data_IF_336539298141
#
_entry.id   IF_336539298141
#
_cell.length_a   1.000
_cell.length_b   1.000
_cell.length_c   1.000
_cell.angle_alpha   90.00
_cell.angle_beta   90.00
_cell.angle_gamma   90.00
#
_symmetry.space_group_name_H-M   'P 1'
#
loop_
_entity.id
_entity.type
_entity.pdbx_description
1 polymer ?
#
# COMPACT_ATOMS: atom_id res chain seq x y z
N UNK A 1 -25.48 5.64 -7.27
CA UNK A 1 -25.79 7.09 -7.03
C UNK A 1 -25.03 7.96 -7.65
N UNK A 2 -23.95 8.56 -7.47
CA UNK A 2 -23.04 9.46 -7.97
C UNK A 2 -22.20 8.69 -9.45
N UNK A 3 -22.21 7.66 -9.12
CA UNK A 3 -21.67 7.28 -11.13
C UNK A 3 -22.81 6.72 -11.68
N UNK A 4 -24.37 6.91 -11.00
CA UNK A 4 -25.37 6.85 -11.90
C UNK A 4 -25.91 8.05 -12.84
N UNK A 5 -25.73 9.44 -11.99
CA UNK A 5 -25.78 10.75 -11.80
C UNK A 5 -24.76 10.86 -12.82
N UNK A 6 -23.72 10.40 -13.09
CA UNK A 6 -22.51 11.01 -14.00
C UNK A 6 -22.82 10.21 -15.52
N UNK A 7 -23.38 8.76 -15.06
CA UNK A 7 -23.15 8.33 -16.40
C UNK A 7 -24.50 8.35 -17.28
N UNK A 8 -25.46 8.99 -16.64
CA UNK A 8 -26.71 9.32 -16.76
C UNK A 8 -26.85 11.00 -17.13
N UNK A 9 -25.59 11.50 -16.77
CA UNK A 9 -25.64 12.86 -17.34
C UNK A 9 -24.65 12.86 -18.78
N UNK A 10 -23.92 11.87 -18.73
CA UNK A 10 -22.88 11.72 -20.22
C UNK A 10 -23.42 11.00 -20.96
N UNK A 11 -24.75 9.95 -20.76
CA UNK A 11 -25.08 9.27 -21.44
C UNK A 11 -26.49 10.35 -22.51
N UNK A 12 -27.14 11.30 -21.69
CA UNK A 12 -27.95 12.12 -21.88
C UNK A 12 -27.22 13.47 -23.06
N UNK A 13 -26.23 14.13 -22.40
CA UNK A 13 -25.04 15.23 -23.16
C UNK A 13 -23.99 14.64 -24.56
N UNK A 14 -23.74 13.18 -24.62
CA UNK A 14 -23.20 12.66 -25.21
C UNK A 14 -23.17 11.18 -26.20
N UNK A 15 -24.22 10.78 -25.28
CA UNK A 15 -24.72 9.54 -25.80
C UNK A 15 -23.60 8.17 -25.09
N UNK A 16 -23.02 8.66 -24.42
CA UNK A 16 -22.01 7.20 -23.83
C UNK A 16 -22.68 6.99 -22.39
N UNK A 17 -22.27 5.60 -22.96
CA UNK A 17 -22.90 4.44 -21.21
C UNK A 17 -21.66 3.90 -20.76
N UNK A 18 -20.67 3.56 -19.63
CA UNK A 18 -20.21 3.03 -19.38
C UNK A 18 -20.49 1.17 -18.78
N UNK A 19 -21.70 0.82 -19.13
CA UNK A 19 -22.12 -0.37 -18.75
C UNK A 19 -21.66 -1.16 -19.95
N UNK A 20 -21.35 -2.72 -19.10
CA UNK A 20 -20.98 -3.52 -20.13
C UNK A 20 -19.92 -3.50 -21.61
N UNK A 21 -19.00 -2.41 -20.84
CA UNK A 21 -17.64 -2.61 -21.75
C UNK A 21 -16.95 -3.27 -21.57
N UNK A 22 -15.80 -3.18 -22.15
CA UNK A 22 -14.29 -3.88 -22.13
C UNK A 22 -13.34 -3.09 -21.43
N UNK A 23 -12.15 -4.06 -20.72
CA UNK A 23 -11.30 -2.61 -20.35
C UNK A 23 -10.62 -1.53 -21.25
N UNK A 24 -10.40 -1.95 -22.34
CA UNK A 24 -9.60 -1.15 -23.56
C UNK A 24 -10.94 -0.07 -23.30
N UNK A 25 -12.56 -0.48 -23.92
CA UNK A 25 -13.09 0.56 -24.10
C UNK A 25 -13.10 1.35 -23.09
N UNK A 26 -13.17 0.99 -21.86
CA UNK A 26 -13.21 1.86 -20.49
C UNK A 26 -11.81 3.39 -20.74
N UNK A 27 -10.61 2.30 -20.99
CA UNK A 27 -9.64 3.23 -21.21
C UNK A 27 -9.83 4.39 -22.04
N UNK A 28 -10.13 3.86 -23.15
CA UNK A 28 -10.84 5.29 -24.13
C UNK A 28 -11.78 6.34 -23.62
N UNK A 29 -13.12 5.78 -22.92
CA UNK A 29 -13.84 6.41 -22.48
C UNK A 29 -13.14 7.54 -21.52
N UNK A 30 -11.93 7.00 -20.57
CA UNK A 30 -11.36 8.04 -19.65
C UNK A 30 -10.66 8.98 -20.62
N UNK A 31 -9.92 8.57 -21.71
CA UNK A 31 -9.75 9.37 -22.13
C UNK A 31 -10.55 10.48 -22.97
N UNK A 32 -11.76 10.24 -23.22
CA UNK A 32 -12.80 11.13 -23.89
C UNK A 32 -13.40 11.78 -23.02
N UNK A 33 -13.22 11.66 -21.39
CA UNK A 33 -14.04 12.29 -20.53
C UNK A 33 -12.91 13.38 -19.76
N UNK A 34 -11.68 13.17 -20.00
CA UNK A 34 -10.35 14.28 -19.60
C UNK A 34 -11.09 15.20 -20.97
N UNK A 35 -10.66 14.70 -21.88
CA UNK A 35 -10.95 15.60 -23.03
C UNK A 35 -12.51 16.56 -23.58
N UNK A 36 -13.54 16.12 -22.82
CA UNK A 36 -14.58 16.81 -22.23
C UNK A 36 -14.28 17.87 -21.21
N UNK A 37 -13.39 17.35 -20.08
CA UNK A 37 -13.01 18.33 -18.59
C UNK A 37 -12.27 19.26 -19.56
N UNK A 38 -11.26 19.18 -20.64
CA UNK A 38 -10.40 20.24 -21.31
C UNK A 38 -11.51 21.11 -22.17
N UNK A 39 -12.14 20.64 -22.66
CA UNK A 39 -12.87 21.18 -23.64
C UNK A 39 -13.66 22.97 -22.58
N UNK A 40 -14.21 21.97 -21.97
CA UNK A 40 -15.31 22.61 -20.84
C UNK A 40 -14.63 23.93 -19.74
N UNK A 41 -14.14 23.31 -19.41
CA UNK A 41 -12.88 24.09 -18.38
C UNK A 41 -11.37 24.90 -18.68
N UNK A 42 -11.19 24.90 -19.50
CA UNK A 42 -9.79 25.33 -20.32
C UNK A 42 -8.53 24.50 -19.29
N UNK A 43 -8.98 23.53 -18.63
CA UNK A 43 -7.91 22.60 -18.21
C UNK A 43 -8.95 21.16 -18.10
N UNK A 44 -8.14 20.31 -18.66
CA UNK A 44 -8.52 18.25 -17.78
C UNK A 44 -7.98 18.41 -16.51
N UNK A 45 -7.93 16.79 -16.47
CA UNK A 45 -7.43 16.15 -15.70
C UNK A 45 -5.72 16.62 -15.45
N UNK A 46 -5.95 16.89 -14.33
CA UNK A 46 -4.22 17.70 -13.84
C UNK A 46 -2.87 16.17 -13.69
N UNK A 47 -3.73 15.26 -13.51
CA UNK A 47 -2.72 14.25 -12.65
C UNK A 47 -2.99 12.65 -13.16
N UNK A 48 -2.06 11.86 -13.73
CA UNK A 48 -2.34 10.61 -13.90
C UNK A 48 -3.55 9.88 -12.96
N UNK A 49 -3.07 9.81 -11.89
CA UNK A 49 -4.35 9.43 -10.86
C UNK A 49 -5.13 9.73 -10.78
N UNK A 50 -5.46 11.33 -11.49
CA UNK A 50 -7.15 11.50 -11.26
C UNK A 50 -7.50 10.77 -12.26
N UNK A 51 -6.93 10.57 -13.48
CA UNK A 51 -7.54 10.15 -14.79
C UNK A 51 -7.71 8.55 -14.04
N UNK A 52 -6.69 7.67 -13.60
CA UNK A 52 -6.51 6.43 -12.67
C UNK A 52 -7.73 6.71 -12.31
N UNK A 53 -8.04 7.18 -11.33
CA UNK A 53 -9.59 7.14 -10.47
C UNK A 53 -10.90 7.39 -11.02
N UNK A 54 -11.17 8.07 -12.49
CA UNK A 54 -11.84 8.27 -13.54
C UNK A 54 -12.25 6.65 -13.81
N UNK A 55 -11.32 5.82 -13.93
CA UNK A 55 -11.16 4.76 -14.30
C UNK A 55 -11.82 3.59 -13.28
N UNK A 56 -11.07 4.07 -11.86
CA UNK A 56 -11.94 3.05 -11.44
C UNK A 56 -13.17 3.81 -10.46
N UNK A 57 -13.73 4.51 -10.80
CA UNK A 57 -14.64 5.26 -10.82
C UNK A 57 -15.83 4.45 -11.83
N UNK A 58 -15.36 4.25 -12.96
CA UNK A 58 -15.70 3.16 -14.07
C UNK A 58 -16.41 2.26 -13.59
N UNK A 59 -15.39 1.40 -12.54
CA UNK A 59 -15.41 0.10 -12.06
C UNK A 59 -16.01 -0.25 -10.49
N UNK A 60 -16.35 0.38 -9.81
CA UNK A 60 -16.36 0.78 -8.46
C UNK A 60 -17.93 1.44 -8.36
N UNK A 61 -19.16 0.59 -7.36
CA UNK A 61 -20.52 1.38 -7.14
C UNK A 61 -20.82 1.95 -5.97
N UNK A 62 -19.81 2.17 -5.25
CA UNK A 62 -19.64 3.49 -4.54
C UNK A 62 -18.15 4.34 -4.75
N UNK A 63 -18.01 5.35 -4.72
CA UNK A 63 -16.77 6.24 -4.42
C UNK A 63 -16.26 6.69 -3.10
N UNK A 64 -15.26 6.19 -2.56
CA UNK A 64 -14.79 5.98 -1.39
C UNK A 64 -14.73 7.81 -1.11
N UNK A 65 -15.07 8.25 -0.22
CA UNK A 65 -14.86 9.60 0.72
C UNK A 65 -13.67 10.23 0.87
N UNK A 66 -13.27 11.37 0.21
CA UNK A 66 -11.59 12.40 0.30
C UNK A 66 -11.66 12.66 1.91
N UNK A 67 -12.88 12.02 2.68
CA UNK A 67 -12.57 13.13 4.34
C UNK A 67 -11.93 12.33 5.33
N UNK A 68 -11.09 11.22 4.92
CA UNK A 68 -10.46 10.63 6.33
C UNK A 68 -8.87 10.83 6.06
N UNK A 69 -8.64 11.81 7.22
CA UNK A 69 -7.29 12.00 7.17
C UNK A 69 -6.25 11.18 6.93
N UNK A 70 -5.48 10.67 5.75
CA UNK A 70 -4.21 9.43 5.64
C UNK A 70 -3.56 9.50 6.56
N UNK A 71 -3.57 8.12 7.40
CA UNK A 71 -2.76 7.81 8.18
C UNK A 71 -1.50 7.65 7.10
N UNK A 72 -0.26 8.11 7.92
CA UNK A 72 1.11 8.05 7.93
C UNK A 72 1.55 6.34 7.86
N UNK A 73 1.59 5.38 7.00
CA UNK A 73 2.49 3.97 6.88
C UNK A 73 3.11 3.48 7.20
N UNK A 74 4.35 4.33 6.65
CA UNK A 74 5.80 4.00 6.21
C UNK A 74 6.20 5.18 6.07
N UNK A 75 7.80 6.29 6.54
CA UNK A 75 8.59 6.67 5.42
C UNK A 75 10.25 6.14 6.09
N UNK A 76 10.56 6.10 4.65
CA UNK A 76 11.39 5.52 4.58
C UNK A 76 12.99 5.92 5.56
N UNK A 77 12.73 7.21 5.77
CA UNK A 77 13.39 7.92 6.72
C UNK A 77 13.41 7.28 7.92
N UNK A 78 12.80 6.61 8.76
CA UNK A 78 12.40 5.90 9.72
C UNK A 78 13.82 4.51 9.69
N UNK A 79 14.31 4.17 8.16
CA UNK A 79 15.27 3.04 8.62
C UNK A 79 16.23 3.45 8.71
N UNK A 80 16.61 4.59 8.47
CA UNK A 80 18.54 5.16 8.51
C UNK A 80 18.38 6.56 9.00
N UNK A 81 19.03 6.52 9.77
CA UNK A 81 19.25 7.92 9.86
C UNK A 81 20.20 9.25 9.31
N UNK A 82 20.71 8.32 8.34
CA UNK A 82 21.63 9.04 7.20
C UNK A 82 20.91 8.90 5.84
N UNK A 83 20.99 10.08 4.83
CA UNK A 83 20.41 10.47 3.75
C UNK A 83 21.54 9.70 2.64
N UNK A 84 21.15 9.16 1.83
CA UNK A 84 21.90 7.75 0.99
C UNK A 84 21.63 8.81 -0.26
N UNK A 85 22.40 9.16 -1.41
CA UNK A 85 22.61 9.66 -2.85
C UNK A 85 23.26 8.67 -3.84
N UNK A 86 22.06 8.65 -4.80
CA UNK A 86 22.42 7.54 -5.86
C UNK A 86 22.40 8.42 -7.31
N UNK A 87 23.70 7.91 -7.89
CA UNK A 87 24.03 8.51 -9.28
C UNK A 87 24.16 7.79 -9.99
N UNK A 88 23.71 6.38 -10.14
CA UNK A 88 24.14 5.19 -11.37
C UNK A 88 22.56 5.42 -12.07
N UNK A 89 22.39 5.57 -13.45
CA UNK A 89 21.39 6.06 -14.25
C UNK A 89 20.53 4.52 -14.13
N UNK A 90 21.09 3.17 -14.20
CA UNK A 90 20.34 1.82 -13.90
C UNK A 90 20.01 1.72 -12.67
N UNK A 91 20.05 2.71 -11.55
CA UNK A 91 19.36 1.90 -10.19
C UNK A 91 18.10 1.38 -9.73
N UNK A 92 18.04 0.95 -9.35
CA UNK A 92 16.41 0.83 -8.89
C UNK A 92 16.98 1.14 -6.98
N UNK A 93 15.45 1.72 -6.81
CA UNK A 93 15.35 1.71 -5.51
C UNK A 93 14.23 0.76 -5.01
N UNK A 94 14.77 0.00 -3.84
CA UNK A 94 13.60 -0.76 -3.41
C UNK A 94 13.40 -0.70 -1.70
N UNK A 95 11.99 -0.04 -1.69
CA UNK A 95 11.60 0.36 -0.10
C UNK A 95 10.93 -1.04 0.36
N UNK A 96 11.65 -1.24 2.00
CA UNK A 96 11.11 -2.57 2.50
C UNK A 96 10.04 -1.87 3.19
N UNK A 97 8.41 -1.77 2.90
CA UNK A 97 7.70 -0.80 4.03
C UNK A 97 7.38 -1.74 4.78
N UNK A 98 7.07 -2.78 4.78
CA UNK A 98 6.73 -3.67 5.46
C UNK A 98 5.01 -3.35 6.63
N UNK A 99 4.63 -2.52 5.58
CA UNK A 99 2.91 -2.22 5.75
C UNK A 99 2.13 -3.12 5.41
N UNK A 100 0.63 -3.10 5.81
CA UNK A 100 -0.40 -3.11 5.38
C UNK A 100 -1.05 -2.02 4.75
N UNK A 101 -1.54 -2.81 3.59
CA UNK A 101 -2.63 -1.53 2.78
C UNK A 101 -3.95 -2.24 2.32
N UNK A 102 -5.02 -1.37 2.62
CA UNK A 102 -6.01 -1.97 2.13
C UNK A 102 -7.29 -0.51 1.70
N UNK A 103 -7.81 0.02 0.13
CA UNK A 103 -7.97 0.58 -0.12
C UNK A 103 -7.29 1.63 -1.09
N UNK A 104 -7.68 2.63 -1.15
CA UNK A 104 -7.06 3.69 -1.33
C UNK A 104 -5.46 4.15 -1.06
N UNK A 105 -4.19 3.81 -1.19
CA UNK A 105 -3.20 4.27 -0.59
C UNK A 105 -2.23 5.28 -1.33
N UNK A 106 -1.93 6.51 -0.94
CA UNK A 106 -0.88 6.95 -1.62
C UNK A 106 0.47 6.75 -1.07
N UNK A 107 1.48 6.87 -2.64
CA UNK A 107 2.98 6.89 -2.25
C UNK A 107 4.02 8.52 -2.69
N UNK A 108 4.17 8.62 -1.97
CA UNK A 108 5.16 10.04 -1.99
C UNK A 108 6.35 9.74 -1.95
N UNK A 109 6.85 10.75 -3.03
CA UNK A 109 8.77 10.27 -3.63
C UNK A 109 9.41 11.95 -2.85
N UNK A 110 10.37 11.80 -1.70
CA UNK A 110 10.90 13.61 -2.08
C UNK A 110 12.31 13.09 -2.00
N UNK A 111 13.06 14.27 -2.57
CA UNK A 111 14.50 14.67 -2.23
C UNK A 111 14.51 15.45 -1.56
N UNK A 112 15.12 14.56 -0.49
CA UNK A 112 16.54 15.88 0.36
C UNK A 112 17.26 16.33 -0.29
N UNK A 113 17.18 18.06 -0.27
CA UNK A 113 18.29 18.62 -0.40
C UNK A 113 19.35 19.31 0.95
N UNK A 114 20.89 18.74 0.63
CA UNK A 114 21.93 18.95 1.81
C UNK A 114 22.42 20.44 1.77
N UNK A 115 22.33 21.24 0.65
CA UNK A 115 23.31 22.39 0.57
C UNK A 115 22.20 23.48 1.26
N UNK A 116 21.16 23.62 1.58
CA UNK A 116 20.41 24.95 2.36
C UNK A 116 20.98 24.89 3.44
N UNK A 117 21.19 26.41 3.49
CA UNK A 117 21.85 27.41 4.27
C UNK A 117 20.97 27.43 5.97
N UNK A 118 19.75 26.98 5.63
CA UNK A 118 18.81 27.22 6.64
C UNK A 118 18.43 25.61 7.27
N UNK A 119 18.89 24.51 6.73
CA UNK A 119 18.28 22.99 7.22
C UNK A 119 17.77 22.05 5.93
N UNK A 120 17.82 20.92 6.46
CA UNK A 120 17.53 20.28 5.25
C UNK A 120 16.38 20.39 4.29
N UNK A 121 16.28 20.86 3.48
CA UNK A 121 15.12 21.25 2.48
C UNK A 121 14.82 20.00 1.65
N UNK A 122 13.42 19.54 2.10
CA UNK A 122 12.77 17.92 0.85
C UNK A 122 11.99 18.99 -0.06
N UNK A 123 11.91 18.57 -1.52
CA UNK A 123 11.16 18.32 -2.40
C UNK A 123 10.58 17.55 -2.98
N UNK A 124 9.27 17.22 -2.37
CA UNK A 124 8.57 16.21 -3.63
C UNK A 124 9.26 16.08 -4.93
N UNK A 125 9.38 14.88 -5.23
CA UNK A 125 9.73 14.56 -6.54
C UNK A 125 8.33 14.35 -7.44
N UNK A 126 7.64 13.33 -6.75
CA UNK A 126 6.74 12.55 -7.66
C UNK A 126 5.52 11.87 -6.44
N UNK A 127 4.53 11.08 -7.34
CA UNK A 127 3.70 10.50 -6.14
C UNK A 127 2.94 9.82 -7.44
N UNK A 128 1.99 8.94 -6.55
CA UNK A 128 1.17 7.97 -7.33
C UNK A 128 0.05 7.76 -6.12
N UNK A 129 -1.16 7.54 -6.42
CA UNK A 129 -2.41 6.90 -5.82
C UNK A 129 -2.88 5.57 -6.62
N UNK A 130 -2.75 4.42 -5.66
CA UNK A 130 -3.78 3.08 -5.95
C UNK A 130 -4.71 3.23 -5.01
N UNK A 131 -5.88 1.69 -5.64
CA UNK A 131 -6.69 1.44 -4.91
C UNK A 131 -6.18 -0.31 -5.15
N UNK A 132 -6.19 -0.93 -4.15
CA UNK A 132 -5.70 -2.00 -3.72
C UNK A 132 -6.49 -3.19 -4.01
N UNK A 133 -7.87 -2.88 -4.56
CA UNK A 133 -8.79 -3.82 -5.54
C UNK A 133 -8.69 -3.86 -6.64
N UNK A 134 -7.70 -2.95 -7.34
CA UNK A 134 -6.98 -2.81 -8.30
C UNK A 134 -5.82 -3.60 -9.22
N UNK A 135 -5.23 -4.16 -7.59
CA UNK A 135 -3.84 -4.62 -7.84
C UNK A 135 -4.19 -5.75 -8.80
N UNK A 136 -3.57 -6.45 -9.28
CA UNK A 136 -3.95 -7.29 -10.43
C UNK A 136 -3.27 -8.89 -9.42
N UNK A 137 -4.02 -10.22 -10.17
CA UNK A 137 -3.37 -10.92 -9.17
C UNK A 137 -1.74 -11.59 -9.51
N UNK A 138 -0.75 -10.97 -10.14
CA UNK A 138 0.44 -10.52 -10.31
C UNK A 138 0.60 -10.24 -9.03
N UNK A 139 0.50 -9.80 -7.98
CA UNK A 139 0.66 -9.33 -6.59
C UNK A 139 2.06 -8.15 -7.25
N UNK A 140 2.02 -7.47 -8.24
CA UNK A 140 2.77 -6.39 -8.79
C UNK A 140 2.45 -5.54 -9.00
N UNK A 141 1.97 -4.23 -9.56
CA UNK A 141 1.82 -3.22 -10.05
C UNK A 141 3.14 -2.70 -10.36
N UNK A 142 3.53 -2.09 -11.67
CA UNK A 142 4.12 -1.56 -12.39
C UNK A 142 3.69 0.33 -13.03
N UNK A 143 4.09 1.10 -12.59
CA UNK A 143 3.74 2.36 -13.19
C UNK A 143 5.11 3.25 -14.39
N UNK A 144 4.15 2.59 -15.42
CA UNK A 144 5.16 3.82 -16.43
C UNK A 144 5.29 5.58 -16.15
N UNK A 145 6.44 5.80 -16.75
CA UNK A 145 6.86 7.52 -16.36
C UNK A 145 5.54 8.26 -16.36
N UNK A 146 4.85 8.09 -17.46
CA UNK A 146 3.14 8.41 -17.74
C UNK A 146 2.30 8.58 -16.37
N UNK A 147 2.31 7.85 -16.01
CA UNK A 147 1.15 6.93 -14.96
C UNK A 147 1.83 7.45 -13.85
N UNK A 148 2.67 8.47 -13.86
CA UNK A 148 3.54 8.88 -12.33
C UNK A 148 3.46 10.27 -12.07
N UNK A 149 2.84 10.56 -11.12
CA UNK A 149 2.25 12.65 -11.02
C UNK A 149 3.53 13.05 -10.55
N UNK A 150 3.62 14.09 -11.65
CA UNK A 150 5.18 15.35 -11.70
C UNK A 150 6.25 14.45 -12.11
N UNK A 151 6.08 13.05 -12.74
CA UNK A 151 6.86 12.31 -13.31
C UNK A 151 6.47 12.59 -15.19
N UNK A 152 5.51 12.50 -15.67
CA UNK A 152 4.76 12.38 -16.91
C UNK A 152 5.53 13.41 -17.93
N UNK A 153 5.87 14.61 -17.55
CA UNK A 153 6.32 15.75 -18.61
C UNK A 153 7.36 16.32 -17.75
N UNK A 154 8.39 16.02 -17.10
CA UNK A 154 9.45 16.17 -16.08
C UNK A 154 10.52 16.04 -16.61
N UNK A 155 11.62 16.78 -17.49
CA UNK A 155 12.52 16.07 -17.62
C UNK A 155 13.93 15.68 -16.61
N UNK A 156 13.97 15.78 -15.46
CA UNK A 156 14.67 15.00 -14.79
C UNK A 156 13.76 13.33 -14.41
N UNK A 157 13.55 13.09 -15.06
CA UNK A 157 13.24 11.19 -15.03
C UNK A 157 13.21 11.07 -16.52
N UNK A 158 14.05 9.77 -16.38
CA UNK A 158 14.45 8.78 -17.64
C UNK A 158 13.24 8.93 -18.39
N UNK A 159 13.05 8.42 -19.68
CA UNK A 159 11.82 8.47 -20.19
C UNK A 159 11.99 6.69 -19.59
N UNK A 160 12.60 5.41 -19.51
CA UNK A 160 12.38 4.22 -18.69
C UNK A 160 11.81 4.59 -17.21
N UNK A 161 11.95 5.37 -16.59
CA UNK A 161 11.82 5.22 -15.35
C UNK A 161 10.00 5.01 -15.42
N UNK A 162 10.16 4.08 -14.02
CA UNK A 162 9.03 3.38 -13.46
C UNK A 162 8.87 3.32 -11.82
N UNK A 163 7.66 3.46 -11.49
CA UNK A 163 7.63 2.79 -9.99
C UNK A 163 6.51 2.40 -9.99
N UNK A 164 6.08 1.71 -8.66
CA UNK A 164 5.28 0.51 -8.37
C UNK A 164 4.92 0.20 -7.08
N UNK A 165 4.65 -1.03 -6.83
CA UNK A 165 4.44 -1.79 -5.28
C UNK A 165 4.47 -3.14 -5.73
N UNK A 166 5.21 -4.01 -5.27
CA UNK A 166 5.20 -5.11 -5.05
C UNK A 166 4.44 -5.68 -3.65
N UNK A 167 3.35 -6.80 -3.82
CA UNK A 167 2.76 -7.17 -2.82
C UNK A 167 3.37 -8.73 -2.08
N UNK A 168 4.03 -8.80 -1.34
CA UNK A 168 5.46 -9.86 -0.82
C UNK A 168 4.60 -10.28 0.47
N UNK A 169 3.94 -11.41 0.57
CA UNK A 169 3.65 -12.06 1.68
C UNK A 169 4.46 -12.98 2.09
N UNK A 170 5.69 -13.42 2.65
CA UNK A 170 6.68 -14.28 2.14
C UNK A 170 6.77 -15.37 4.18
N UNK A 171 6.83 -16.59 3.16
CA UNK A 171 6.80 -17.31 3.95
C UNK A 171 7.85 -17.55 5.05
N UNK A 172 8.22 -17.65 6.36
CA UNK A 172 8.70 -17.00 7.45
C UNK A 172 8.80 -18.26 8.21
N UNK A 173 10.08 -18.40 9.07
CA UNK A 173 10.09 -19.65 10.01
C UNK A 173 9.92 -18.91 11.58
N UNK A 174 8.26 -18.94 12.46
CA UNK A 174 8.28 -17.89 12.98
C UNK A 174 8.43 -18.58 14.80
N UNK A 175 8.99 -18.00 15.36
CA UNK A 175 9.22 -18.83 16.69
C UNK A 175 8.56 -17.89 18.20
N UNK A 176 7.74 -18.15 18.78
CA UNK A 176 7.52 -17.46 20.17
C UNK A 176 8.38 -17.69 20.96
N UNK A 177 8.54 -17.16 22.10
CA UNK A 177 9.26 -17.36 23.54
C UNK A 177 9.79 -16.02 24.07
N UNK A 178 10.13 -16.34 25.27
CA UNK A 178 10.05 -15.18 26.00
C UNK A 178 9.18 -14.18 25.97
N UNK A 179 8.48 -13.68 25.26
CA UNK A 179 7.70 -12.48 25.27
C UNK A 179 7.42 -12.21 23.83
N UNK A 180 8.40 -12.54 22.89
CA UNK A 180 9.06 -11.82 21.82
C UNK A 180 8.09 -13.20 20.64
N UNK A 181 8.14 -12.72 19.89
CA UNK A 181 7.70 -12.99 18.24
C UNK A 181 8.44 -13.22 17.83
N UNK A 182 9.26 -14.00 17.05
CA UNK A 182 10.72 -13.68 16.23
C UNK A 182 10.42 -14.53 14.99
N UNK A 183 10.72 -13.66 13.73
CA UNK A 183 10.81 -14.76 12.32
C UNK A 183 12.25 -14.84 11.67
N UNK A 184 12.82 -15.56 10.75
CA UNK A 184 13.12 -16.26 10.15
C UNK A 184 13.35 -16.21 8.86
N UNK A 185 14.32 -16.51 7.66
CA UNK A 185 13.91 -16.82 6.43
C UNK A 185 13.89 -18.05 6.20
N UNK A 186 14.64 -19.07 7.33
CA UNK A 186 13.96 -20.67 6.88
C UNK A 186 14.19 -20.63 8.94
N UNK A 187 13.77 -22.17 8.85
CA UNK A 187 14.76 -23.31 10.22
C UNK A 187 16.00 -22.94 10.29
N UNK A 188 16.64 -23.20 9.33
CA UNK A 188 18.40 -23.14 9.39
C UNK A 188 18.89 -22.14 9.52
N UNK A 189 18.21 -20.50 9.25
CA UNK A 189 18.44 -18.97 9.91
C UNK A 189 19.13 -19.26 11.27
N UNK A 190 20.26 -18.93 11.38
CA UNK A 190 20.51 -18.00 12.76
C UNK A 190 20.22 -16.51 13.34
N UNK A 191 20.39 -15.63 11.66
CA UNK A 191 20.17 -14.31 12.43
C UNK A 191 18.58 -14.51 11.96
N UNK A 192 17.78 -13.37 12.88
CA UNK A 192 16.78 -13.66 12.66
C UNK A 192 16.18 -12.07 12.01
N UNK A 193 15.08 -12.25 10.42
CA UNK A 193 14.67 -10.94 10.22
C UNK A 193 13.84 -9.96 10.83
N UNK A 194 13.14 -9.86 11.92
CA UNK A 194 12.71 -9.15 13.17
C UNK A 194 11.75 -10.01 13.79
N UNK A 195 11.62 -8.95 14.62
CA UNK A 195 11.27 -9.32 16.06
C UNK A 195 9.80 -8.79 16.53
N UNK A 196 8.68 -9.14 17.66
CA UNK A 196 7.82 -8.51 17.67
C UNK A 196 7.83 -8.95 19.20
N UNK A 197 7.74 -7.35 19.98
CA UNK A 197 7.27 -7.45 21.14
C UNK A 197 6.03 -7.81 21.91
N UNK A 198 5.60 -8.61 22.62
CA UNK A 198 4.43 -9.31 22.74
C UNK A 198 3.76 -8.65 23.90
N UNK A 199 4.10 -8.15 24.99
CA UNK A 199 3.64 -7.36 26.08
C UNK A 199 3.13 -6.81 25.95
N UNK A 200 1.75 -7.17 26.20
CA UNK A 200 0.63 -5.99 26.40
C UNK A 200 0.25 -5.68 24.78
N UNK A 201 0.80 -6.82 24.00
CA UNK A 201 0.20 -6.50 22.12
C UNK A 201 -1.43 -6.74 22.43
N UNK A 202 -2.04 -6.35 21.81
CA UNK A 202 -3.11 -6.97 21.08
C UNK A 202 -3.38 -8.12 20.35
N UNK A 203 -4.00 -9.08 19.96
CA UNK A 203 -3.64 -10.04 18.96
C UNK A 203 -5.28 -10.34 18.36
N UNK A 204 -6.05 -10.14 17.64
CA UNK A 204 -7.12 -9.97 16.64
C UNK A 204 -6.90 -11.07 15.49
N UNK A 205 -7.76 -11.89 14.94
CA UNK A 205 -8.31 -12.16 13.78
C UNK A 205 -8.57 -11.18 12.73
N UNK A 206 -7.87 -11.02 11.70
CA UNK A 206 -7.67 -9.78 10.46
C UNK A 206 -8.58 -10.65 9.50
N UNK A 207 -9.80 -10.42 9.42
CA UNK A 207 -10.68 -10.56 7.66
C UNK A 207 -10.16 -9.73 7.14
N UNK A 208 -9.62 -10.05 5.65
CA UNK A 208 -8.98 -9.64 4.29
C UNK A 208 -10.13 -9.99 3.31
N UNK A 209 -11.25 -9.42 3.18
CA UNK A 209 -12.63 -9.47 2.65
C UNK A 209 -11.91 -10.06 0.82
N UNK A 210 -10.70 -10.06 0.46
CA UNK A 210 -10.57 -10.36 -0.92
C UNK A 210 -9.52 -11.01 -1.30
N UNK A 211 -8.57 -11.35 -0.20
CA UNK A 211 -7.37 -12.34 -0.42
C UNK A 211 -7.05 -13.99 -0.34
N UNK A 212 -8.40 -14.18 0.21
CA UNK A 212 -8.35 -15.88 -0.03
C UNK A 212 -8.51 -16.64 -1.50
N UNK A 213 -8.53 -16.09 -2.43
CA UNK A 213 -9.09 -16.30 -3.94
C UNK A 213 -7.46 -17.16 -4.23
N UNK A 214 -6.65 -16.81 -3.86
CA UNK A 214 -4.73 -17.38 -4.39
C UNK A 214 -4.38 -18.74 -3.76
N UNK A 215 -5.09 -19.70 -4.05
CA UNK A 215 -4.46 -21.19 -4.38
C UNK A 215 -3.00 -20.61 -3.93
N UNK A 216 -2.37 -21.43 -2.55
CA UNK A 216 -0.59 -21.28 -2.20
C UNK A 216 -0.66 -19.71 -1.25
N UNK A 217 -1.40 -19.35 -1.14
CA UNK A 217 -1.17 -18.19 -0.03
C UNK A 217 -1.97 -18.46 1.36
N UNK A 218 -1.29 -18.36 1.89
CA UNK A 218 -2.21 -17.90 4.06
C UNK A 218 -3.48 -17.38 3.38
N UNK A 219 -4.78 -18.62 4.12
CA UNK A 219 -5.80 -17.85 3.99
C UNK A 219 -6.59 -17.85 5.18
N UNK A 220 -5.80 -17.55 6.04
CA UNK A 220 -5.95 -17.48 7.39
C UNK A 220 -4.94 -16.69 8.36
N UNK A 221 -5.77 -15.48 8.80
CA UNK A 221 -4.79 -14.48 9.21
C UNK A 221 -5.33 -13.64 10.56
N UNK A 222 -4.14 -13.24 11.24
CA UNK A 222 -3.67 -12.58 12.26
C UNK A 222 -3.44 -11.78 12.44
N UNK A 223 -3.49 -10.18 13.18
CA UNK A 223 -2.95 -8.98 13.03
C UNK A 223 -2.50 -8.84 14.68
N UNK A 224 -1.18 -8.43 15.19
CA UNK A 224 -0.46 -8.19 16.83
C UNK A 224 -0.35 -6.78 16.30
N UNK A 225 -1.32 -5.96 17.53
CA UNK A 225 -1.05 -4.78 17.56
C UNK A 225 -0.23 -4.27 18.62
N UNK A 226 0.78 -3.22 19.07
CA UNK A 226 1.58 -3.24 19.89
C UNK A 226 0.51 -2.32 21.04
N UNK A 227 0.77 -2.25 22.27
CA UNK A 227 0.24 -1.10 23.38
C UNK A 227 0.42 0.20 22.76
N UNK A 228 -0.49 0.61 23.05
CA UNK A 228 -0.53 2.42 22.97
C UNK A 228 0.42 3.02 23.48
N UNK A 229 1.06 2.53 24.63
CA UNK A 229 2.24 3.44 25.26
C UNK A 229 3.49 3.03 24.24
N UNK A 230 3.68 1.83 23.40
CA UNK A 230 4.77 1.09 22.79
C UNK A 230 5.43 2.51 22.20
N UNK A 231 6.84 2.68 22.28
CA UNK A 231 7.85 3.45 21.25
C UNK A 231 7.38 3.33 19.92
N UNK A 232 7.32 1.95 19.35
CA UNK A 232 6.94 1.68 17.98
C UNK A 232 5.49 0.87 17.92
N UNK A 233 4.70 1.43 17.24
CA UNK A 233 3.59 1.55 16.36
C UNK A 233 3.15 0.13 15.55
N UNK A 234 4.18 -0.07 15.22
CA UNK A 234 4.61 -1.07 13.82
C UNK A 234 3.28 -2.17 14.02
N UNK A 235 2.32 -2.63 13.65
CA UNK A 235 1.48 -3.70 13.56
C UNK A 235 2.22 -4.46 12.82
N UNK A 236 1.78 -5.68 12.92
CA UNK A 236 2.31 -7.03 12.35
C UNK A 236 1.14 -7.81 11.53
N UNK A 237 1.32 -8.53 11.11
CA UNK A 237 0.09 -9.59 10.25
C UNK A 237 0.83 -10.81 9.71
N UNK A 238 0.37 -11.69 10.68
CA UNK A 238 0.62 -13.09 9.89
C UNK A 238 -0.48 -14.20 9.71
N UNK A 239 0.29 -14.95 8.59
CA UNK A 239 -1.03 -15.65 7.67
C UNK A 239 -0.68 -17.56 8.12
N UNK A 240 -1.63 -17.91 8.67
CA UNK A 240 -1.23 -19.24 8.70
C UNK A 240 -2.21 -20.38 6.96
N UNK A 241 -1.49 -21.15 7.09
CA UNK A 241 -1.88 -22.11 6.20
C UNK A 241 -3.24 -22.83 6.37
N UNK A 242 -3.62 -23.22 7.61
CA UNK A 242 -5.25 -23.74 8.16
C UNK A 242 -5.41 -22.90 9.14
N UNK A 243 -6.69 -22.86 9.37
CA UNK A 243 -7.61 -22.30 10.55
C UNK A 243 -6.93 -23.04 11.88
N UNK A 244 -7.02 -24.33 11.71
CA UNK A 244 -6.42 -24.62 13.21
C UNK A 244 -5.12 -23.86 13.67
N UNK A 245 -4.14 -23.82 12.59
CA UNK A 245 -2.85 -23.32 12.76
C UNK A 245 -3.03 -21.73 13.54
N UNK A 246 -3.90 -20.74 12.71
CA UNK A 246 -4.18 -19.67 12.85
C UNK A 246 -4.60 -19.60 14.29
N UNK A 247 -5.65 -19.99 14.98
CA UNK A 247 -5.97 -20.29 16.62
C UNK A 247 -5.11 -20.83 17.21
N UNK A 248 -3.59 -22.27 16.83
CA UNK A 248 -3.06 -22.22 17.82
C UNK A 248 -2.04 -21.08 17.97
N UNK A 249 -1.67 -20.21 16.80
CA UNK A 249 -0.73 -19.11 16.85
C UNK A 249 -1.20 -18.33 17.40
N UNK A 250 -2.87 -17.56 17.09
CA UNK A 250 -3.14 -16.24 18.23
C UNK A 250 -3.20 -17.24 19.63
N UNK A 251 -3.29 -18.55 19.92
CA UNK A 251 -3.57 -18.63 21.47
C UNK A 251 -2.15 -18.35 21.88
N UNK A 252 -1.10 -18.63 21.65
CA UNK A 252 0.28 -18.66 21.89
C UNK A 252 0.49 -17.66 21.90
N UNK A 253 0.48 -16.71 21.14
CA UNK A 253 0.78 -15.74 21.13
C UNK A 253 0.12 -14.35 22.16
N UNK A 254 -1.14 -14.76 22.16
CA UNK A 254 -1.94 -14.49 23.16
C UNK A 254 -1.11 -14.49 24.84
N UNK A 255 -1.28 -15.61 24.82
CA UNK A 255 -0.76 -16.29 26.22
C UNK A 255 0.86 -15.59 26.60
N UNK A 256 1.73 -15.61 25.59
CA UNK A 256 2.97 -14.51 25.76
C UNK A 256 2.37 -13.23 25.77
N UNK A 257 0.94 -12.47 25.57
CA UNK A 257 1.03 -10.73 25.54
C UNK A 257 0.18 -10.42 26.57
N UNK A 258 -0.27 -11.35 27.53
CA UNK A 258 -0.88 -11.58 28.82
C UNK A 258 0.66 -10.97 29.69
N UNK A 259 -0.16 -10.51 31.07
CA UNK A 259 0.58 -10.29 31.71
C UNK A 259 1.10 -11.25 32.54
N UNK A 260 2.61 -11.68 32.28
CA UNK A 260 2.60 -12.77 33.50
C UNK A 260 3.32 -12.20 35.07
N UNK A 261 1.84 -12.71 35.84
CA UNK A 261 2.04 -12.93 37.15
C UNK A 261 3.50 -13.38 37.98
N UNK A 262 4.46 -11.98 38.12
CA UNK A 262 5.82 -12.53 38.63
C UNK A 262 5.34 -13.65 39.71
N UNK A 263 5.48 -14.70 39.40
CA UNK A 263 5.71 -15.52 40.40
C UNK A 263 7.04 -15.02 41.42
N UNK A 264 6.78 -14.33 42.40
CA UNK A 264 7.74 -13.79 43.31
C UNK A 264 8.19 -15.29 44.06
N UNK A 265 9.32 -15.61 43.70
CA UNK A 265 10.52 -16.68 44.71
C UNK A 265 11.00 -15.67 45.61
#
# INVERSE_FOLDING_TARGET
VLVDILNRMLDCEYGISIYHKSDQDLLEYVQMVNGIFWKKRGQGVRYPSQARYVYYFTKVHPAPSEHVPSKLLYNSAWDTPQLQSYTDPHTTLVFRTECVVEGDFLVRIFHANATAVLGKKESQLCHFTLRTDFVTSRGSIVLAKADIDGATDHKRFPDHFSGGFVQNWKRRWCVAKDGTLTYYKSDTNCRANGSVALQGATVNRWQCHKFTAKVGHPCHFFKVEPPSSAQKRRVYYFGADTESDLVEWMRVVQASASPQLQRSQ
#
